data_IF_409154906451
#
_entry.id   IF_409154906451
#
_cell.length_a   1.000
_cell.length_b   1.000
_cell.length_c   1.000
_cell.angle_alpha   90.00
_cell.angle_beta   90.00
_cell.angle_gamma   90.00
#
_symmetry.space_group_name_H-M   'P 1'
#
loop_
_entity.id
_entity.type
_entity.pdbx_description
1 polymer ?
#
# COMPACT_ATOMS: atom_id res chain seq x y z
N UNK A 1 -0.70 5.75 19.71
CA UNK A 1 -1.42 5.08 18.99
C UNK A 1 -0.28 3.96 17.93
N UNK A 2 -0.68 2.84 17.77
CA UNK A 2 -0.36 2.04 16.49
C UNK A 2 -0.76 2.29 15.42
N UNK A 3 0.03 2.52 14.60
CA UNK A 3 -0.26 3.11 13.39
C UNK A 3 0.36 2.22 12.11
N UNK A 4 -0.35 1.34 11.46
CA UNK A 4 -0.14 0.78 9.88
C UNK A 4 -0.18 2.01 9.17
N UNK A 5 0.94 1.58 8.38
CA UNK A 5 1.14 2.35 7.17
C UNK A 5 1.35 1.39 5.95
N UNK A 6 0.32 1.45 4.96
CA UNK A 6 0.38 0.82 3.55
C UNK A 6 0.67 1.34 2.53
N UNK A 7 2.03 0.92 1.47
CA UNK A 7 2.08 1.13 0.32
C UNK A 7 3.10 0.23 -0.45
N UNK A 8 2.63 0.48 -1.82
CA UNK A 8 2.83 -0.87 -3.11
C UNK A 8 4.44 0.17 -3.59
N UNK A 9 5.21 1.13 -2.89
CA UNK A 9 6.02 1.81 -2.80
C UNK A 9 6.75 2.17 -1.76
N UNK A 10 8.22 1.80 -1.33
CA UNK A 10 8.70 2.43 -0.48
C UNK A 10 9.93 2.55 -0.83
N UNK A 11 11.05 2.16 -0.89
CA UNK A 11 12.59 2.69 -1.04
C UNK A 11 12.72 2.02 -2.90
N UNK A 12 11.82 1.67 -3.33
CA UNK A 12 12.78 1.44 -4.90
C UNK A 12 12.31 2.44 -5.64
N UNK A 13 11.75 2.93 -5.88
CA UNK A 13 11.72 4.50 -6.38
C UNK A 13 11.80 6.28 -5.49
N UNK A 14 12.34 6.78 -6.10
CA UNK A 14 12.17 8.17 -5.44
C UNK A 14 11.07 8.66 -6.04
N UNK A 15 9.90 8.92 -5.29
CA UNK A 15 8.51 9.69 -6.07
C UNK A 15 7.67 10.39 -4.95
N UNK A 16 6.65 11.24 -5.52
CA UNK A 16 5.82 11.79 -4.18
C UNK A 16 5.34 11.01 -3.41
N UNK A 17 4.83 9.85 -3.86
CA UNK A 17 4.40 9.06 -2.93
C UNK A 17 4.85 8.17 -1.73
N UNK A 18 5.99 7.91 -1.76
CA UNK A 18 7.56 7.31 -1.03
C UNK A 18 7.93 8.71 -0.44
N UNK A 19 7.84 9.58 -0.71
CA UNK A 19 8.38 11.01 0.23
C UNK A 19 7.02 11.26 1.40
N UNK A 20 5.71 10.87 0.49
CA UNK A 20 4.88 11.31 1.68
C UNK A 20 4.82 10.30 2.99
N UNK A 21 4.88 8.95 2.53
CA UNK A 21 4.78 7.89 3.28
C UNK A 21 6.16 8.15 4.37
N UNK A 22 7.76 8.19 3.73
CA UNK A 22 8.31 8.17 5.11
C UNK A 22 8.25 10.07 5.48
N UNK A 23 7.75 10.70 5.40
CA UNK A 23 7.55 11.97 5.84
C UNK A 23 6.33 11.64 7.20
N UNK A 24 5.07 10.83 6.62
CA UNK A 24 4.17 10.59 7.55
C UNK A 24 4.92 9.85 8.61
N UNK A 25 5.78 8.42 8.59
CA UNK A 25 6.33 7.73 9.36
C UNK A 25 7.06 8.36 10.79
N UNK A 26 8.16 9.51 9.68
CA UNK A 26 8.99 10.28 10.47
C UNK A 26 8.49 10.85 11.73
N UNK A 27 7.28 12.21 11.24
CA UNK A 27 6.54 12.75 11.95
C UNK A 27 5.19 12.01 13.01
N UNK A 28 5.21 10.99 12.71
CA UNK A 28 3.98 10.00 13.58
C UNK A 28 4.89 9.66 14.19
N UNK A 29 5.84 8.61 14.45
CA UNK A 29 7.02 8.75 15.42
C UNK A 29 7.62 9.67 16.03
N UNK A 30 8.09 10.76 15.67
CA UNK A 30 8.50 12.02 16.65
C UNK A 30 7.62 12.61 17.51
N UNK A 31 6.07 12.05 17.23
CA UNK A 31 4.86 12.36 18.16
C UNK A 31 4.87 11.21 19.05
N UNK A 32 6.02 10.53 19.33
CA UNK A 32 5.75 9.40 20.14
C UNK A 32 4.56 8.01 19.79
N UNK A 33 3.83 7.86 18.42
CA UNK A 33 3.50 6.68 17.64
C UNK A 33 4.25 5.51 17.40
N UNK A 34 3.89 4.43 18.03
CA UNK A 34 4.55 3.44 17.13
C UNK A 34 3.76 2.56 15.63
N UNK A 35 4.94 2.96 14.63
CA UNK A 35 4.77 2.83 13.40
C UNK A 35 5.25 1.81 12.60
N UNK A 36 4.34 0.93 12.06
CA UNK A 36 5.06 -0.03 10.77
C UNK A 36 4.36 0.04 9.86
N UNK A 37 5.59 -0.03 8.89
CA UNK A 37 5.18 -0.26 7.29
C UNK A 37 4.63 -1.58 6.84
N UNK A 38 4.29 -1.70 6.13
CA UNK A 38 3.77 -3.19 5.13
C UNK A 38 3.66 -2.55 3.60
N UNK A 39 4.86 -3.32 2.79
CA UNK A 39 4.83 -2.50 1.69
C UNK A 39 5.30 -4.27 0.73
N UNK A 40 5.78 -3.62 -0.63
CA UNK A 40 6.41 -4.45 -1.73
C UNK A 40 7.56 -4.68 -1.43
N UNK A 41 8.46 -5.96 -1.61
CA UNK A 41 9.71 -6.00 -1.40
C UNK A 41 9.71 -5.50 -2.91
N UNK A 42 11.00 -4.75 -3.42
CA UNK A 42 12.00 -4.80 -4.16
C UNK A 42 13.06 -6.02 -4.65
N UNK A 43 12.63 -7.42 -4.29
CA UNK A 43 13.06 -9.02 -4.34
C UNK A 43 12.50 -9.68 -4.44
N UNK A 44 12.98 -11.30 -4.94
CA UNK A 44 12.33 -11.91 -4.69
C UNK A 44 12.19 -12.76 -3.83
N UNK A 45 12.18 -11.98 -2.58
CA UNK A 45 12.17 -12.61 -1.31
C UNK A 45 11.22 -11.65 -0.47
N UNK A 46 10.50 -12.44 0.77
CA UNK A 46 9.79 -11.44 2.26
C UNK A 46 11.32 -11.30 3.12
N UNK A 47 11.32 -9.86 3.43
CA UNK A 47 11.90 -10.06 4.41
C UNK A 47 11.60 -8.45 5.01
N UNK A 48 11.60 -8.60 6.83
CA UNK A 48 12.05 -7.34 7.63
C UNK A 48 12.92 -6.83 8.00
N UNK A 49 12.96 -5.13 8.11
CA UNK A 49 13.99 -4.36 8.07
C UNK A 49 13.41 -3.13 9.11
N UNK A 50 14.15 -3.34 10.27
CA UNK A 50 13.60 -2.51 11.20
C UNK A 50 11.69 -1.98 11.35
N UNK A 51 11.46 -1.36 11.08
CA UNK A 51 9.74 -1.02 10.99
C UNK A 51 8.87 -1.59 9.99
N UNK A 52 9.53 -2.04 9.00
CA UNK A 52 9.29 -2.22 7.51
C UNK A 52 9.31 -3.75 7.34
N UNK A 53 7.71 -3.92 6.74
CA UNK A 53 7.70 -5.27 6.30
C UNK A 53 7.66 -5.50 4.72
N UNK A 54 8.78 -6.19 4.01
CA UNK A 54 8.31 -6.39 2.57
C UNK A 54 7.85 -7.55 2.09
N UNK A 55 6.77 -7.29 1.51
CA UNK A 55 6.29 -8.72 0.81
C UNK A 55 6.83 -8.89 -0.30
N UNK A 56 7.31 -10.27 -0.47
CA UNK A 56 7.81 -11.44 -1.61
C UNK A 56 7.19 -10.36 -3.10
N UNK A 57 7.95 -10.35 -3.92
CA UNK A 57 7.03 -9.78 -5.24
C UNK A 57 8.31 -9.84 -6.45
N UNK A 58 7.68 -10.15 -7.49
CA UNK A 58 8.29 -9.91 -9.16
C UNK A 58 7.92 -8.88 -9.78
N UNK A 59 8.56 -8.06 -10.59
CA UNK A 59 8.51 -7.31 -11.14
C UNK A 59 7.54 -7.30 -12.48
N UNK A 60 6.49 -6.06 -12.38
CA UNK A 60 5.21 -5.99 -13.44
C UNK A 60 6.09 -6.44 -15.02
N UNK A 61 5.40 -6.79 -15.49
CA UNK A 61 5.37 -6.47 -17.32
C UNK A 61 4.82 -5.31 -17.78
N UNK A 62 3.57 -4.84 -17.43
CA UNK A 62 2.74 -4.23 -17.48
C UNK A 62 3.35 -2.78 -17.48
N UNK A 63 3.71 -2.91 -15.98
CA UNK A 63 4.47 -1.25 -15.79
C UNK A 63 5.93 -1.52 -15.38
N UNK A 64 6.47 -0.60 -15.52
CA UNK A 64 8.14 -1.08 -15.05
C UNK A 64 8.42 -0.74 -14.05
N UNK A 65 7.88 0.01 -12.97
CA UNK A 65 8.34 0.43 -11.61
C UNK A 65 7.51 -0.09 -10.73
N UNK A 66 5.94 -1.14 -11.38
CA UNK A 66 5.11 -1.81 -10.85
C UNK A 66 5.54 -2.94 -10.22
N UNK A 67 5.44 -3.50 -8.86
CA UNK A 67 5.89 -4.87 -8.62
C UNK A 67 4.49 -5.66 -7.84
N UNK A 68 4.48 -7.25 -8.33
CA UNK A 68 3.59 -7.70 -7.74
C UNK A 68 3.77 -8.67 -6.69
N UNK A 69 3.30 -8.78 -5.21
CA UNK A 69 3.38 -9.63 -4.64
C UNK A 69 3.00 -10.91 -4.86
N UNK A 70 3.80 -11.92 -4.68
CA UNK A 70 3.75 -13.13 -5.57
C UNK A 70 3.39 -14.51 -4.10
N UNK A 71 3.38 -13.78 -3.16
CA UNK A 71 3.13 -15.10 -1.85
C UNK A 71 1.89 -14.02 -1.21
N UNK A 72 0.91 -14.74 0.07
CA UNK A 72 0.00 -14.41 0.54
C UNK A 72 1.03 -13.28 1.80
N UNK A 73 1.98 -13.82 2.03
CA UNK A 73 2.56 -12.98 2.99
C UNK A 73 1.72 -13.12 4.34
N UNK A 74 1.40 -14.08 4.98
CA UNK A 74 0.35 -14.87 5.69
C UNK A 74 1.55 -14.47 7.10
N UNK A 75 2.39 -14.80 7.11
CA UNK A 75 2.58 -14.64 8.35
C UNK A 75 2.82 -13.27 8.98
N UNK A 76 3.25 -12.29 7.93
CA UNK A 76 3.19 -10.74 8.14
C UNK A 76 1.99 -10.31 8.22
N UNK A 77 1.22 -10.48 7.92
CA UNK A 77 -0.66 -10.16 7.71
C UNK A 77 -1.31 -11.08 9.15
N UNK A 78 -0.74 -12.11 9.70
CA UNK A 78 -0.82 -12.40 10.90
C UNK A 78 -0.29 -11.45 12.33
N UNK A 79 0.84 -11.33 12.18
CA UNK A 79 1.85 -10.41 12.72
C UNK A 79 1.03 -9.40 13.28
N UNK A 80 0.74 -8.34 12.01
CA UNK A 80 0.19 -6.84 11.76
C UNK A 80 -1.27 -7.31 12.46
N UNK A 81 -2.11 -8.19 12.62
CA UNK A 81 -3.26 -8.50 13.05
C UNK A 81 -3.03 -8.52 14.47
N UNK A 82 -2.03 -9.19 15.20
CA UNK A 82 -1.65 -9.98 16.50
C UNK A 82 -1.60 -8.17 17.16
N UNK A 83 -0.24 -8.13 16.26
CA UNK A 83 -0.39 -6.17 16.87
C UNK A 83 -1.05 -4.99 17.01
N UNK A 84 -2.64 -5.51 16.45
CA UNK A 84 -3.48 -4.72 16.32
C UNK A 84 -3.34 -3.05 16.32
N UNK A 85 -3.25 -2.77 15.14
CA UNK A 85 -2.97 -1.28 15.10
C UNK A 85 -4.46 -0.44 15.83
N UNK A 86 -4.32 0.63 16.29
CA UNK A 86 -5.14 1.45 15.86
C UNK A 86 -6.11 2.27 14.89
N UNK A 87 -5.00 2.22 13.92
CA UNK A 87 -5.15 2.95 12.52
C UNK A 87 -4.30 2.39 11.73
N UNK A 88 -5.15 1.80 10.35
CA UNK A 88 -4.19 1.14 8.85
C UNK A 88 -4.44 2.39 8.13
N UNK A 89 -3.23 3.21 7.71
CA UNK A 89 -3.04 3.98 6.79
C UNK A 89 -3.19 3.50 5.31
N UNK A 90 -3.85 3.43 4.57
CA UNK A 90 -3.25 2.67 3.01
C UNK A 90 -2.68 4.22 2.12
N UNK A 91 -1.95 4.43 1.54
CA UNK A 91 -1.29 5.04 0.30
C UNK A 91 -1.50 4.83 -1.02
N UNK A 92 -1.87 3.75 -1.24
CA UNK A 92 -1.87 3.27 -2.47
C UNK A 92 -3.56 1.94 -2.51
N UNK A 93 -3.92 2.44 -4.04
CA UNK A 93 -5.01 1.60 -4.06
C UNK A 93 -5.18 0.35 -4.65
N UNK A 94 -3.86 -0.28 -4.71
CA UNK A 94 -3.72 -1.66 -5.26
C UNK A 94 -3.05 -3.08 -4.41
N UNK A 95 -2.38 -3.47 -4.40
CA UNK A 95 -1.98 -4.45 -3.47
C UNK A 95 -2.02 -4.66 -2.21
N UNK A 96 -1.17 -3.52 -1.80
CA UNK A 96 -1.16 -3.30 -0.21
C UNK A 96 -2.88 -2.74 0.39
N UNK A 97 -3.62 -2.15 -0.57
CA UNK A 97 -4.86 -1.60 -0.46
C UNK A 97 -5.52 -2.98 0.46
N UNK A 98 -5.59 -3.84 -0.43
CA UNK A 98 -6.49 -5.48 -0.31
C UNK A 98 -5.26 -6.11 1.13
N UNK A 99 -4.62 -5.84 1.24
CA UNK A 99 -3.85 -6.38 2.80
C UNK A 99 -4.51 -5.26 3.47
N UNK A 100 -4.53 -4.18 3.51
CA UNK A 100 -4.97 -2.84 4.11
C UNK A 100 -6.05 -3.27 5.21
N UNK A 101 -7.55 -3.48 4.19
CA UNK A 101 -8.77 -4.04 4.66
C UNK A 101 -9.13 -4.92 5.40
N UNK A 102 -7.74 -6.16 5.10
CA UNK A 102 -7.99 -7.23 5.64
C UNK A 102 -7.40 -6.77 6.70
N UNK A 103 -6.49 -6.33 7.07
CA UNK A 103 -6.07 -5.85 8.38
C UNK A 103 -7.04 -5.72 9.23
N UNK A 104 -7.75 -4.77 8.57
CA UNK A 104 -8.79 -3.33 9.27
C UNK A 104 -9.73 -4.19 9.92
N UNK A 105 -10.17 -5.26 8.99
CA UNK A 105 -11.62 -6.21 9.75
C UNK A 105 -11.21 -6.90 10.73
N UNK A 106 -9.61 -7.81 10.50
CA UNK A 106 -9.45 -8.41 11.39
C UNK A 106 -8.97 -7.91 12.66
N UNK A 107 -8.54 -6.90 12.54
CA UNK A 107 -7.80 -5.77 14.25
C UNK A 107 -8.84 -4.73 14.86
N UNK A 108 -10.44 -4.53 13.73
CA UNK A 108 -11.42 -3.52 14.14
C UNK A 108 -10.05 -2.26 14.33
N UNK A 109 -9.78 -1.72 12.88
CA UNK A 109 -8.83 -0.33 12.93
C UNK A 109 -9.83 0.42 12.26
N UNK A 110 -9.49 1.64 12.97
CA UNK A 110 -9.76 2.79 11.89
C UNK A 110 -9.15 2.53 10.41
N UNK A 111 -9.93 2.64 9.26
CA UNK A 111 -9.26 3.03 8.09
C UNK A 111 -9.29 4.74 7.29
N UNK A 112 -7.84 4.55 7.03
CA UNK A 112 -7.61 5.84 6.05
C UNK A 112 -7.35 5.72 4.90
N UNK A 113 -7.63 6.37 3.83
CA UNK A 113 -6.90 6.78 2.71
C UNK A 113 -6.93 7.51 2.31
N UNK A 114 -5.49 7.75 1.35
CA UNK A 114 -4.73 8.79 0.97
C UNK A 114 -4.41 8.93 -0.70
N UNK A 115 -5.08 8.99 -1.23
CA UNK A 115 -5.69 9.03 -2.67
C UNK A 115 -4.55 10.19 -3.70
N UNK A 116 -3.75 9.15 -3.69
CA UNK A 116 -2.27 10.39 -4.27
C UNK A 116 -2.56 10.63 -5.98
N UNK A 117 -2.56 9.97 -6.41
CA UNK A 117 -3.09 10.10 -8.01
C UNK A 117 -4.16 9.61 -8.87
N UNK A 118 -4.54 10.58 -9.85
CA UNK A 118 -5.68 11.20 -10.58
C UNK A 118 -5.29 10.21 -11.81
N UNK A 119 -5.40 8.76 -11.55
CA UNK A 119 -5.19 7.75 -12.50
C UNK A 119 -6.34 7.88 -14.17
N UNK A 120 -7.49 8.84 -13.61
CA UNK A 120 -8.11 9.28 -14.89
C UNK A 120 -7.42 10.11 -15.81
N UNK A 121 -6.50 10.82 -15.11
CA UNK A 121 -5.60 11.86 -15.92
C UNK A 121 -4.77 11.37 -16.46
N UNK A 122 -4.15 10.34 -15.91
CA UNK A 122 -2.83 9.64 -16.38
C UNK A 122 -3.02 8.37 -17.46
N UNK A 123 -4.28 8.00 -18.14
CA UNK A 123 -4.37 7.07 -18.26
C UNK A 123 -3.50 6.81 -20.18
N UNK A 124 -3.43 7.68 -20.63
CA UNK A 124 -2.56 8.35 -21.86
C UNK A 124 -1.13 7.53 -21.38
N UNK A 125 -0.55 7.12 -20.22
CA UNK A 125 0.71 6.63 -19.86
C UNK A 125 0.81 5.68 -19.14
N UNK A 126 -0.30 4.94 -19.12
CA UNK A 126 -0.36 3.40 -18.94
C UNK A 126 -0.99 2.80 -19.93
N UNK A 127 0.04 1.34 -20.76
CA UNK A 127 -0.38 0.85 -21.56
C UNK A 127 -1.77 0.31 -21.54
N UNK A 128 -2.07 -0.42 -20.14
CA UNK A 128 -3.94 -0.76 -19.79
C UNK A 128 -4.61 0.43 -20.65
N UNK A 129 -4.45 1.77 -20.86
CA UNK A 129 -5.41 2.61 -20.52
C UNK A 129 -5.71 2.49 -21.89
N UNK A 130 -5.28 1.85 -23.24
CA UNK A 130 -5.55 1.29 -24.63
C UNK A 130 -7.05 0.75 -24.54
N UNK A 131 -6.86 0.09 -23.37
CA UNK A 131 -8.12 -1.22 -23.38
C UNK A 131 -9.04 -0.71 -22.62
N UNK A 132 -8.66 0.05 -21.09
CA UNK A 132 -9.78 0.25 -19.93
C UNK A 132 -10.20 1.59 -20.24
N UNK A 133 -11.41 2.08 -20.49
CA UNK A 133 -11.79 3.55 -20.47
C UNK A 133 -11.40 4.17 -19.48
N UNK A 134 -11.37 5.57 -19.72
CA UNK A 134 -11.56 6.29 -18.30
C UNK A 134 -12.82 5.92 -17.75
N UNK A 135 -13.55 6.00 -17.95
CA UNK A 135 -15.03 5.29 -17.08
C UNK A 135 -14.84 4.18 -16.44
N UNK A 136 -14.40 2.93 -16.84
CA UNK A 136 -14.03 1.46 -16.42
C UNK A 136 -13.13 1.79 -15.12
N UNK A 137 -12.12 2.46 -15.18
CA UNK A 137 -11.18 2.70 -14.27
C UNK A 137 -11.93 3.39 -13.11
N UNK A 138 -12.50 4.55 -13.53
CA UNK A 138 -13.04 5.40 -12.11
C UNK A 138 -13.96 4.50 -11.77
N UNK A 139 -14.84 3.81 -12.41
CA UNK A 139 -15.70 3.01 -11.63
C UNK A 139 -15.22 2.03 -10.80
N UNK A 140 -13.93 1.14 -11.27
CA UNK A 140 -13.10 0.59 -10.22
C UNK A 140 -12.90 0.94 -9.04
N UNK A 141 -11.99 2.43 -9.31
CA UNK A 141 -11.65 2.90 -7.77
C UNK A 141 -12.56 2.89 -7.28
N UNK A 142 -13.76 3.93 -7.83
CA UNK A 142 -14.87 3.98 -6.74
C UNK A 142 -14.89 2.79 -6.33
N UNK A 143 -15.29 1.70 -6.84
CA UNK A 143 -15.78 0.40 -6.12
C UNK A 143 -15.08 -0.39 -5.22
N UNK A 144 -13.57 -0.06 -5.50
CA UNK A 144 -12.41 -0.54 -4.65
C UNK A 144 -12.26 0.69 -3.37
N UNK A 145 -12.79 2.08 -3.46
CA UNK A 145 -12.86 2.50 -2.41
C UNK A 145 -13.86 2.53 -1.62
N UNK A 146 -15.44 1.94 -1.97
CA UNK A 146 -16.53 1.93 -1.59
C UNK A 146 -16.17 1.27 0.11
N UNK A 147 -16.41 1.87 1.15
CA UNK A 147 -16.78 1.69 3.05
C UNK A 147 -15.26 2.03 3.59
N UNK A 148 -14.63 2.84 2.90
CA UNK A 148 -13.40 3.46 3.39
C UNK A 148 -13.61 4.60 4.02
#
# INVERSE_FOLDING_TARGET
MKVLITSDLFDSTINGVVTSVKNLEKELTKQGHEVRILTVSDQYASYQKDNVYYMKSVPSKIYPDIRIPVSKCADYIEELIRWKPDVVHSQCEFFSFGYAKKIVKAAGAVFIHTYHTLYEQYTEYVPIGKTLSRAALGKWIKLRLRNV
#
